data_IF_377120373552
#
_entry.id   IF_377120373552
#
_cell.length_a   1.000
_cell.length_b   1.000
_cell.length_c   1.000
_cell.angle_alpha   90.00
_cell.angle_beta   90.00
_cell.angle_gamma   90.00
#
_symmetry.space_group_name_H-M   'P 1'
#
loop_
_entity.id
_entity.type
_entity.pdbx_description
1 polymer ?
#
# COMPACT_ATOMS: atom_id res chain seq x y z
N UNK A 1 15.31 -2.96 -59.41
CA UNK A 1 14.15 -3.30 -58.12
C UNK A 1 14.77 -3.95 -57.33
N UNK A 2 15.98 -4.54 -57.20
CA UNK A 2 16.77 -5.40 -55.82
C UNK A 2 17.12 -4.70 -54.48
N UNK A 3 16.95 -2.83 -54.70
CA UNK A 3 17.82 -2.52 -53.44
C UNK A 3 16.97 -2.04 -52.73
N UNK A 4 15.12 -1.71 -52.58
CA UNK A 4 14.62 -1.20 -52.06
C UNK A 4 13.66 -2.76 -50.87
N UNK A 5 14.05 -3.86 -51.49
CA UNK A 5 13.74 -4.56 -50.16
C UNK A 5 14.84 -5.22 -48.94
N UNK A 6 16.08 -4.61 -49.67
CA UNK A 6 17.18 -4.44 -48.37
C UNK A 6 17.25 -3.83 -47.62
N UNK A 7 16.66 -2.41 -47.90
CA UNK A 7 16.56 -1.15 -46.81
C UNK A 7 15.04 -1.64 -45.80
N UNK A 8 13.96 -2.03 -45.75
CA UNK A 8 13.10 -2.12 -45.72
C UNK A 8 13.27 -3.53 -44.44
N UNK A 9 14.32 -4.10 -44.34
CA UNK A 9 14.79 -5.46 -43.87
C UNK A 9 15.54 -4.85 -42.51
N UNK A 10 16.18 -4.07 -42.93
CA UNK A 10 17.31 -3.28 -41.78
C UNK A 10 16.32 -2.38 -41.16
N UNK A 11 15.10 -1.75 -41.42
CA UNK A 11 14.28 -1.07 -40.19
C UNK A 11 13.77 -1.83 -39.48
N UNK A 12 13.24 -3.05 -39.34
CA UNK A 12 12.93 -4.05 -38.81
C UNK A 12 14.17 -4.90 -37.46
N UNK A 13 14.91 -4.76 -37.98
CA UNK A 13 16.31 -5.02 -36.57
C UNK A 13 16.47 -4.28 -35.71
N UNK A 14 16.20 -2.60 -35.75
CA UNK A 14 16.22 -1.88 -34.80
C UNK A 14 15.44 -1.50 -33.65
N UNK A 15 14.73 -1.96 -33.69
CA UNK A 15 12.97 -2.13 -32.23
C UNK A 15 14.20 -2.95 -31.22
N UNK A 16 14.95 -2.09 -30.72
CA UNK A 16 15.79 -2.52 -29.86
C UNK A 16 14.95 -3.28 -28.74
N UNK A 17 14.94 -4.09 -28.48
CA UNK A 17 14.12 -4.96 -27.04
C UNK A 17 14.72 -4.13 -26.27
N UNK A 18 14.13 -2.83 -25.33
CA UNK A 18 14.07 -2.25 -24.24
C UNK A 18 13.64 -3.36 -23.45
N UNK A 19 14.82 -4.14 -22.68
CA UNK A 19 14.40 -4.63 -21.57
C UNK A 19 13.98 -4.13 -20.73
N UNK A 20 12.84 -3.89 -20.68
CA UNK A 20 11.64 -3.75 -19.28
C UNK A 20 12.44 -4.43 -18.24
N UNK A 21 13.13 -3.81 -17.34
CA UNK A 21 13.34 -4.60 -16.15
C UNK A 21 11.97 -4.81 -15.33
N UNK A 22 11.37 -5.96 -15.74
CA UNK A 22 10.17 -6.15 -14.70
C UNK A 22 10.79 -6.55 -13.67
N UNK A 23 10.31 -5.92 -12.48
CA UNK A 23 10.89 -6.94 -11.10
C UNK A 23 9.61 -6.90 -10.22
N UNK A 24 9.57 -8.43 -9.64
CA UNK A 24 8.72 -8.67 -8.63
C UNK A 24 8.92 -8.93 -7.40
N UNK A 25 9.03 -9.00 -6.44
CA UNK A 25 9.14 -9.22 -5.17
C UNK A 25 8.17 -9.82 -4.34
N UNK A 26 8.08 -11.00 -3.52
CA UNK A 26 7.77 -11.68 -2.52
C UNK A 26 8.31 -11.02 -1.39
N UNK A 27 7.52 -10.24 0.05
CA UNK A 27 7.59 -9.99 0.70
C UNK A 27 6.62 -10.48 1.67
N UNK A 28 7.38 -10.11 3.48
CA UNK A 28 6.46 -10.22 4.14
C UNK A 28 6.50 -10.14 5.27
N UNK A 29 6.11 -10.26 6.85
CA UNK A 29 6.48 -10.30 8.43
C UNK A 29 5.54 -11.11 8.96
N UNK A 30 6.57 -11.90 10.08
CA UNK A 30 5.18 -12.20 10.98
C UNK A 30 5.80 -11.79 12.68
N UNK A 31 5.06 -11.56 13.40
CA UNK A 31 5.34 -11.36 14.72
C UNK A 31 4.32 -11.85 15.69
N UNK A 32 4.83 -12.89 16.30
CA UNK A 32 4.25 -13.63 17.40
C UNK A 32 4.83 -13.46 18.75
N UNK A 33 3.99 -13.15 19.48
CA UNK A 33 3.87 -12.77 21.09
C UNK A 33 3.14 -13.98 22.19
N UNK A 34 4.16 -13.83 23.54
CA UNK A 34 3.51 -14.56 23.84
C UNK A 34 3.23 -13.82 25.49
N UNK A 35 2.40 -12.90 25.70
CA UNK A 35 1.45 -11.85 26.54
C UNK A 35 1.48 -12.53 28.13
N UNK A 36 2.12 -12.49 29.14
CA UNK A 36 1.72 -12.82 30.04
C UNK A 36 0.72 -11.65 30.57
N UNK A 37 -0.85 -11.92 31.13
CA UNK A 37 -1.77 -10.88 31.53
C UNK A 37 -1.97 -11.32 33.18
N UNK A 38 -1.48 -10.28 34.23
CA UNK A 38 -2.07 -10.83 35.30
C UNK A 38 -3.28 -10.63 35.50
N UNK A 39 -4.33 -9.90 35.36
CA UNK A 39 -5.80 -9.65 35.24
C UNK A 39 -6.41 -9.64 34.23
N UNK A 40 -7.09 -10.98 33.62
CA UNK A 40 -8.54 -11.12 32.73
C UNK A 40 -9.94 -11.39 33.47
N UNK A 41 -10.72 -10.86 33.93
CA UNK A 41 -11.82 -10.75 34.70
C UNK A 41 -11.74 -11.69 36.28
N UNK A 42 -10.62 -11.09 36.88
CA UNK A 42 -9.97 -11.61 37.96
C UNK A 42 -9.25 -12.47 37.70
N UNK A 43 -8.71 -13.42 36.62
CA UNK A 43 -8.10 -14.15 36.33
C UNK A 43 -6.72 -13.95 35.35
N UNK A 44 -5.36 -14.68 35.70
CA UNK A 44 -4.41 -14.66 35.04
C UNK A 44 -4.41 -15.34 33.40
N UNK A 45 -3.96 -14.93 32.53
CA UNK A 45 -4.04 -15.50 30.87
C UNK A 45 -2.37 -15.41 30.69
N UNK A 46 -2.13 -16.49 29.82
CA UNK A 46 -1.44 -17.01 29.37
C UNK A 46 -1.36 -17.09 27.91
N UNK A 47 -1.49 -16.67 26.86
CA UNK A 47 -1.50 -16.95 25.68
C UNK A 47 -0.53 -16.58 24.31
N UNK A 48 -0.94 -16.91 23.13
CA UNK A 48 -0.40 -16.28 22.06
C UNK A 48 -1.20 -15.11 21.44
N UNK A 49 -0.35 -14.09 20.71
CA UNK A 49 -1.06 -12.94 19.94
C UNK A 49 -0.11 -12.83 18.81
N UNK A 50 -0.99 -12.89 17.64
CA UNK A 50 -0.17 -12.03 16.18
C UNK A 50 -0.28 -10.50 16.01
N UNK A 51 0.83 -10.24 15.55
CA UNK A 51 1.27 -8.75 14.75
C UNK A 51 0.36 -7.62 15.82
N UNK A 52 1.90 -7.70 17.21
CA UNK A 52 1.91 -6.52 18.23
C UNK A 52 2.81 -5.34 17.54
N UNK A 53 4.13 -6.27 17.40
CA UNK A 53 5.15 -5.36 17.15
C UNK A 53 4.94 -4.94 15.97
N UNK A 54 4.79 -5.63 14.68
CA UNK A 54 4.41 -5.80 13.67
C UNK A 54 3.38 -6.67 12.66
N UNK A 55 2.81 -5.98 11.49
CA UNK A 55 1.42 -6.54 11.08
C UNK A 55 1.94 -8.18 10.67
N UNK A 56 1.35 -9.05 10.90
CA UNK A 56 1.58 -10.51 9.87
C UNK A 56 1.06 -10.04 8.27
N UNK A 57 1.54 -10.41 7.30
CA UNK A 57 1.46 -10.00 6.60
C UNK A 57 2.38 -10.99 5.34
N UNK A 58 1.59 -11.36 4.18
CA UNK A 58 2.55 -11.39 2.80
C UNK A 58 2.11 -10.83 2.02
N UNK A 59 2.94 -10.39 1.01
CA UNK A 59 2.64 -9.59 -0.18
C UNK A 59 3.40 -9.88 -1.58
N UNK A 60 2.96 -9.44 -2.52
CA UNK A 60 3.56 -9.43 -4.37
C UNK A 60 3.48 -7.35 -4.88
N UNK A 61 4.57 -7.39 -4.65
CA UNK A 61 4.83 -6.12 -5.10
C UNK A 61 6.12 -6.06 -6.85
N UNK A 62 5.54 -5.55 -7.53
CA UNK A 62 6.60 -5.46 -8.83
C UNK A 62 6.24 -3.88 -9.75
N UNK A 63 7.18 -3.90 -10.49
CA UNK A 63 7.33 -2.71 -11.30
C UNK A 63 7.68 -2.97 -12.37
N UNK A 64 7.34 -2.33 -13.93
CA UNK A 64 8.21 -2.32 -14.89
C UNK A 64 8.37 -0.90 -15.34
N UNK A 65 9.44 -0.73 -16.15
CA UNK A 65 9.69 0.23 -16.71
C UNK A 65 9.00 0.54 -18.22
N UNK A 66 8.11 1.38 -18.39
CA UNK A 66 7.29 1.53 -19.85
C UNK A 66 8.30 2.35 -20.49
N UNK A 67 9.79 3.05 -20.38
CA UNK A 67 9.35 3.86 -21.06
C UNK A 67 9.37 5.16 -20.65
N UNK A 68 10.04 6.45 -21.09
CA UNK A 68 9.86 7.86 -21.32
C UNK A 68 10.36 8.47 -19.77
N UNK A 69 10.65 7.79 -19.05
CA UNK A 69 10.10 7.90 -17.36
C UNK A 69 8.85 7.45 -16.70
N UNK A 70 8.35 6.46 -17.19
CA UNK A 70 6.91 5.81 -16.78
C UNK A 70 6.79 4.49 -16.66
N UNK A 71 6.96 4.38 -15.30
CA UNK A 71 7.38 3.07 -14.93
C UNK A 71 5.05 2.61 -14.41
N UNK A 72 5.12 1.33 -15.16
CA UNK A 72 3.89 0.56 -14.18
C UNK A 72 4.41 0.28 -13.10
N UNK A 73 2.95 -0.23 -11.64
CA UNK A 73 3.61 -0.60 -10.73
C UNK A 73 2.28 -1.16 -10.24
N UNK A 74 2.32 -2.35 -9.14
CA UNK A 74 1.12 -3.04 -8.42
C UNK A 74 1.57 -3.29 -6.97
N UNK A 75 0.91 -3.44 -6.48
CA UNK A 75 0.68 -4.09 -4.86
C UNK A 75 -0.06 -4.96 -4.78
N UNK A 76 -0.02 -6.46 -4.00
CA UNK A 76 -1.17 -7.22 -3.36
C UNK A 76 -0.72 -7.50 -2.10
N UNK A 77 -1.84 -7.48 -0.69
CA UNK A 77 -1.00 -7.98 0.35
C UNK A 77 -2.26 -8.24 0.74
N UNK A 78 -1.71 -9.46 1.61
CA UNK A 78 -2.73 -10.51 2.35
C UNK A 78 -2.19 -9.99 3.98
N UNK A 79 -3.60 -10.31 4.87
CA UNK A 79 -3.01 -10.28 6.49
C UNK A 79 -3.44 -11.62 6.96
N UNK A 80 -2.45 -11.85 8.02
CA UNK A 80 -2.79 -13.33 8.23
C UNK A 80 -2.93 -13.10 10.02
N UNK A 81 -3.15 -14.40 10.62
CA UNK A 81 -2.85 -14.09 11.92
C UNK A 81 -1.84 -15.56 12.54
N UNK A 82 -0.70 -15.26 12.43
CA UNK A 82 0.76 -16.42 12.97
C UNK A 82 -0.23 -17.46 13.82
N UNK A 83 -0.59 -17.22 14.89
CA UNK A 83 -1.20 -18.27 15.63
C UNK A 83 -2.03 -18.69 15.83
N UNK A 84 -2.75 -18.77 14.72
CA UNK A 84 -3.69 -19.74 14.03
C UNK A 84 -4.06 -19.98 12.82
N UNK A 85 -2.81 -19.62 11.96
CA UNK A 85 -2.91 -19.46 10.72
C UNK A 85 -4.12 -19.06 9.86
N UNK A 86 -5.11 -18.11 10.33
CA UNK A 86 -6.06 -17.69 9.55
C UNK A 86 -6.08 -16.48 9.02
N UNK A 87 -7.08 -16.15 7.78
CA UNK A 87 -6.83 -14.66 7.21
C UNK A 87 -7.43 -13.94 8.07
N UNK A 88 -6.99 -12.35 8.10
CA UNK A 88 -7.48 -11.47 9.30
C UNK A 88 -8.85 -10.97 9.17
N UNK A 89 -9.21 -10.99 7.42
CA UNK A 89 -10.70 -11.01 6.72
C UNK A 89 -10.65 -12.02 6.41
N UNK A 90 -12.21 -12.73 6.54
CA UNK A 90 -13.35 -13.91 5.75
C UNK A 90 -13.09 -13.76 4.26
N UNK A 91 -13.61 -11.95 4.03
CA UNK A 91 -14.21 -11.72 2.64
C UNK A 91 -13.43 -11.25 1.91
N UNK A 92 -12.11 -11.20 2.23
CA UNK A 92 -11.33 -10.09 1.44
C UNK A 92 -10.03 -10.17 1.47
N UNK A 93 -9.53 -11.11 0.29
CA UNK A 93 -8.13 -12.28 0.41
C UNK A 93 -6.88 -10.97 0.27
N UNK A 94 -7.10 -10.17 -0.77
CA UNK A 94 -6.02 -9.08 0.08
C UNK A 94 -6.35 -7.87 0.29
N UNK A 95 -6.46 -8.23 2.03
CA UNK A 95 -7.10 -7.68 2.58
C UNK A 95 -6.51 -5.56 2.97
N UNK A 96 -5.68 -5.92 2.77
CA UNK A 96 -4.42 -4.77 3.45
C UNK A 96 -4.25 -3.45 1.77
N UNK A 97 -3.77 -4.39 0.96
CA UNK A 97 -3.44 -3.89 -0.39
C UNK A 97 -4.00 -4.41 -1.42
N UNK A 98 -4.71 -4.30 -2.82
CA UNK A 98 -5.02 -4.30 -4.10
C UNK A 98 -5.44 -3.30 -4.97
N UNK A 99 -4.10 -2.86 -5.89
CA UNK A 99 -3.95 -1.81 -6.52
C UNK A 99 -2.78 -1.82 -7.71
N UNK A 100 -2.94 -1.32 -8.57
CA UNK A 100 -2.26 -1.01 -10.05
C UNK A 100 -1.71 0.56 -10.26
N UNK A 101 -0.86 0.64 -10.55
CA UNK A 101 -0.69 2.32 -10.46
C UNK A 101 0.56 2.37 -11.93
N UNK A 102 0.48 3.95 -12.09
CA UNK A 102 1.66 4.80 -13.08
C UNK A 102 2.37 5.57 -12.02
N UNK A 103 3.78 5.68 -12.15
CA UNK A 103 4.49 6.17 -11.54
C UNK A 103 5.14 7.07 -12.50
N UNK A 104 5.66 8.24 -12.56
CA UNK A 104 5.89 9.55 -13.30
C UNK A 104 6.72 10.22 -12.45
N UNK A 105 8.55 10.55 -12.71
CA UNK A 105 9.25 11.73 -11.52
C UNK A 105 8.34 12.56 -12.30
N UNK A 106 7.85 12.96 -13.06
CA UNK A 106 7.63 14.78 -13.43
C UNK A 106 6.15 15.13 -13.49
N UNK A 107 5.32 13.46 -13.68
CA UNK A 107 3.68 13.45 -13.37
C UNK A 107 3.41 13.43 -11.89
N UNK A 108 3.72 11.99 -11.24
CA UNK A 108 3.87 11.67 -10.16
C UNK A 108 3.14 10.11 -9.91
N UNK A 109 2.19 9.99 -9.01
CA UNK A 109 1.81 8.47 -9.06
C UNK A 109 0.04 8.54 -9.05
N UNK A 110 -0.03 7.88 -9.98
CA UNK A 110 -1.71 7.19 -10.15
C UNK A 110 -1.93 6.19 -9.39
N UNK A 111 -2.81 5.71 -8.97
CA UNK A 111 -2.77 4.27 -8.54
C UNK A 111 -4.46 3.91 -8.55
N UNK A 112 -4.77 2.77 -8.67
CA UNK A 112 -6.28 2.52 -8.42
C UNK A 112 -6.64 1.32 -8.22
N UNK A 113 -7.46 0.67 -7.25
CA UNK A 113 -7.88 -0.45 -6.51
C UNK A 113 -8.14 -0.32 -5.02
N UNK A 114 -7.62 -0.93 -4.08
CA UNK A 114 -7.60 -1.12 -2.48
C UNK A 114 -6.51 -0.59 -2.00
N UNK A 115 -6.30 0.55 -1.78
CA UNK A 115 -5.68 0.99 -0.90
C UNK A 115 -5.58 1.86 0.80
N UNK A 116 -4.31 1.93 1.49
CA UNK A 116 -4.64 2.37 3.06
C UNK A 116 -5.04 3.86 3.03
N UNK A 117 -5.77 4.49 3.59
CA UNK A 117 -6.37 6.32 3.59
C UNK A 117 -5.08 6.72 3.87
N UNK A 118 -4.74 8.17 4.00
CA UNK A 118 -3.96 8.94 4.08
C UNK A 118 -3.45 8.80 5.86
N UNK A 119 -4.76 9.09 6.57
CA UNK A 119 -4.57 8.97 8.30
C UNK A 119 -3.54 8.09 8.62
N UNK A 120 -4.49 6.39 8.11
CA UNK A 120 -3.65 5.35 9.04
C UNK A 120 -2.00 5.34 8.13
N UNK A 121 -2.15 5.54 6.60
CA UNK A 121 -0.44 5.57 5.96
C UNK A 121 0.20 6.45 6.15
N UNK A 122 -0.28 7.79 6.57
CA UNK A 122 0.91 8.86 6.73
C UNK A 122 0.91 9.04 8.34
N UNK A 123 -0.11 9.44 8.82
CA UNK A 123 0.26 9.68 10.53
C UNK A 123 0.40 8.79 11.22
N UNK A 124 -0.28 7.49 11.06
CA UNK A 124 0.16 6.35 12.30
C UNK A 124 1.57 6.33 12.23
N UNK A 125 2.57 6.70 11.34
CA UNK A 125 4.32 6.42 12.06
C UNK A 125 4.55 7.52 13.27
N UNK A 126 3.91 8.53 13.15
CA UNK A 126 3.80 9.37 14.63
C UNK A 126 2.86 9.37 15.56
N UNK A 127 2.07 8.29 15.49
CA UNK A 127 1.61 7.50 16.67
C UNK A 127 2.47 6.64 17.90
N UNK A 128 2.40 6.73 18.80
CA UNK A 128 3.26 5.99 20.21
C UNK A 128 3.10 4.42 19.60
N UNK A 129 2.36 4.05 19.70
CA UNK A 129 2.10 2.86 18.84
C UNK A 129 3.06 2.04 18.38
N UNK A 130 3.46 2.74 17.28
CA UNK A 130 4.24 2.81 15.64
C UNK A 130 5.97 3.07 16.66
N UNK A 131 5.89 4.63 17.03
CA UNK A 131 7.54 4.74 17.30
C UNK A 131 7.83 3.65 18.39
N UNK A 132 7.05 2.68 19.38
CA UNK A 132 7.25 1.73 20.27
C UNK A 132 6.91 0.50 19.85
N UNK A 133 6.96 0.14 18.50
CA UNK A 133 6.53 -1.00 17.95
C UNK A 133 5.94 -1.87 18.88
N UNK A 134 4.75 -1.73 19.30
CA UNK A 134 3.49 -2.17 20.08
C UNK A 134 2.30 -1.22 20.21
N UNK A 135 1.26 -2.50 19.66
CA UNK A 135 0.20 -2.22 19.15
C UNK A 135 -1.04 -1.98 20.19
N UNK A 136 -0.66 -2.46 21.50
CA UNK A 136 -1.35 -1.97 22.63
C UNK A 136 -0.80 -0.69 23.29
N UNK A 137 -0.05 0.40 22.54
CA UNK A 137 0.32 1.60 23.14
C UNK A 137 -0.50 2.76 22.10
N UNK A 138 -1.16 2.09 21.43
CA UNK A 138 -2.09 3.31 20.63
C UNK A 138 -3.15 3.95 21.04
N UNK A 139 -3.87 5.59 21.08
CA UNK A 139 -4.72 5.62 21.95
C UNK A 139 -5.85 4.38 21.86
N UNK A 140 -6.01 4.97 23.26
CA UNK A 140 -7.48 3.73 23.90
C UNK A 140 -8.83 4.08 22.92
N UNK A 141 -9.31 3.27 22.63
CA UNK A 141 -10.47 3.00 21.78
C UNK A 141 -10.29 3.43 20.01
N UNK A 142 -8.53 4.22 19.37
CA UNK A 142 -8.35 4.14 18.60
C UNK A 142 -9.12 5.44 17.73
N UNK A 143 -9.57 6.20 19.10
CA UNK A 143 -10.59 7.14 18.41
C UNK A 143 -9.83 8.50 17.35
N UNK A 144 -8.54 8.17 17.37
CA UNK A 144 -7.76 8.94 16.05
C UNK A 144 -7.52 8.13 14.75
N UNK A 145 -7.83 6.88 14.81
CA UNK A 145 -7.85 6.14 13.87
C UNK A 145 -6.55 5.75 13.29
N UNK A 146 -5.61 5.94 14.55
CA UNK A 146 -4.31 5.65 14.15
C UNK A 146 -3.79 4.45 14.23
N UNK A 147 -4.49 3.44 14.61
CA UNK A 147 -3.86 2.52 14.95
C UNK A 147 -4.88 1.27 14.17
N UNK A 148 -4.84 1.42 12.94
CA UNK A 148 -5.81 0.77 12.30
C UNK A 148 -5.73 1.21 11.15
N UNK A 149 -5.18 0.27 10.03
CA UNK A 149 -5.16 0.44 9.21
C UNK A 149 -6.48 0.36 8.06
N UNK A 150 -7.20 1.45 7.29
CA UNK A 150 -8.19 1.66 6.62
C UNK A 150 -8.21 1.40 5.63
N UNK A 151 -7.87 0.08 4.79
CA UNK A 151 -8.03 0.46 3.33
C UNK A 151 -9.62 0.92 2.59
N UNK A 152 -9.44 1.67 1.87
CA UNK A 152 -10.06 2.30 0.92
C UNK A 152 -10.58 1.69 -0.07
N UNK A 153 -11.86 0.50 -0.19
CA UNK A 153 -12.05 0.43 -1.75
C UNK A 153 -12.47 1.12 -2.34
N UNK A 154 -12.08 0.11 -3.89
CA UNK A 154 -12.53 1.21 -5.05
C UNK A 154 -11.94 2.99 -5.18
N UNK A 155 -10.90 2.75 -4.97
CA UNK A 155 -10.23 4.09 -4.49
C UNK A 155 -9.28 4.39 -5.95
N UNK A 156 -9.32 5.66 -6.30
CA UNK A 156 -8.19 6.34 -7.06
C UNK A 156 -6.94 7.42 -6.03
N UNK A 157 -5.97 7.00 -6.21
CA UNK A 157 -5.35 7.86 -5.11
C UNK A 157 -3.99 8.80 -6.04
N UNK A 158 -4.10 10.09 -6.56
CA UNK A 158 -2.72 10.67 -7.31
C UNK A 158 -1.95 11.42 -6.63
N UNK A 159 -0.40 11.32 -5.76
CA UNK A 159 0.01 11.87 -5.56
C UNK A 159 1.17 12.50 -6.06
N UNK A 160 1.58 13.89 -5.84
CA UNK A 160 2.42 14.62 -7.05
C UNK A 160 3.73 14.97 -6.61
N UNK A 161 4.97 15.03 -7.67
CA UNK A 161 5.61 14.57 -7.73
C UNK A 161 6.10 15.64 -6.18
N UNK A 162 7.37 14.88 -5.72
CA UNK A 162 8.18 15.66 -4.60
C UNK A 162 8.64 17.01 -5.04
N UNK A 163 8.44 17.95 -5.00
CA UNK A 163 8.85 19.49 -4.88
C UNK A 163 9.71 20.38 -3.64
N UNK A 164 10.84 20.46 -3.60
CA UNK A 164 11.20 21.32 -2.65
C UNK A 164 10.88 20.68 -1.14
N UNK A 165 10.84 19.35 -1.22
CA UNK A 165 10.40 18.32 0.49
C UNK A 165 9.14 18.30 0.31
N UNK A 166 8.49 19.21 -0.65
CA UNK A 166 6.81 19.05 -0.16
C UNK A 166 6.44 17.92 -1.33
N UNK A 167 5.00 17.08 -1.00
CA UNK A 167 4.34 16.78 -1.32
C UNK A 167 2.79 16.51 -1.37
N UNK A 168 1.84 16.20 -2.22
CA UNK A 168 0.24 16.24 -1.92
C UNK A 168 0.17 14.88 -2.18
N UNK A 169 -1.03 14.66 -1.74
CA UNK A 169 -2.04 13.34 -2.23
C UNK A 169 -3.65 13.56 -2.35
N UNK A 170 -4.02 13.43 -2.94
CA UNK A 170 -5.69 13.26 -2.71
C UNK A 170 -6.17 11.50 -3.43
N UNK A 171 -6.95 11.29 -2.43
CA UNK A 171 -7.83 9.69 -2.49
C UNK A 171 -9.04 10.00 -2.63
N UNK A 172 -9.94 9.70 -3.52
CA UNK A 172 -10.97 9.36 -3.67
C UNK A 172 -11.71 7.80 -3.87
N UNK A 173 -12.28 6.82 -2.88
CA UNK A 173 -13.18 5.87 -2.61
C UNK A 173 -14.41 5.84 -3.39
N UNK A 174 -15.26 5.28 -4.18
CA UNK A 174 -16.29 5.31 -4.70
C UNK A 174 -17.27 4.09 -3.81
N UNK A 175 -18.44 4.95 -3.87
CA UNK A 175 -19.28 4.16 -2.63
C UNK A 175 -20.09 3.02 -3.51
N UNK A 176 -20.02 3.18 -4.72
CA UNK A 176 -20.74 2.20 -5.99
C UNK A 176 -22.65 1.88 -5.70
N UNK A 177 -22.75 2.97 -5.07
CA UNK A 177 -24.13 3.14 -4.93
C UNK A 177 -25.12 3.09 -6.35
N UNK A 178 -25.85 2.73 -6.93
CA UNK A 178 -26.15 2.95 -8.44
C UNK A 178 -27.61 4.40 -7.74
N UNK A 179 -27.36 4.74 -9.01
CA UNK A 179 -28.49 6.03 -8.24
C UNK A 179 -27.84 7.59 -7.37
N UNK A 180 -26.94 6.91 -6.80
CA UNK A 180 -26.32 7.80 -5.48
C UNK A 180 -25.00 7.45 -5.48
N UNK A 181 -24.56 8.43 -6.73
CA UNK A 181 -22.90 8.43 -6.67
C UNK A 181 -22.25 8.92 -5.37
N UNK A 182 -23.23 9.81 -4.53
CA UNK A 182 -22.49 10.30 -2.84
C UNK A 182 -22.49 9.44 -1.90
N UNK A 183 -23.29 8.70 -2.12
CA UNK A 183 -23.42 7.50 -0.79
C UNK A 183 -22.04 6.67 -0.99
N UNK A 184 -21.74 6.26 0.23
CA UNK A 184 -20.72 5.32 0.96
C UNK A 184 -19.30 6.16 0.30
N UNK A 185 -19.27 6.74 -0.35
CA UNK A 185 -17.92 7.56 -0.54
C UNK A 185 -17.02 8.29 0.61
N UNK A 186 -15.52 8.10 -0.16
CA UNK A 186 -14.52 8.45 1.02
C UNK A 186 -13.72 9.41 -0.14
N UNK A 187 -13.23 10.23 0.78
CA UNK A 187 -12.03 11.33 0.50
C UNK A 187 -11.10 11.48 1.45
N UNK A 188 -9.89 11.74 1.17
CA UNK A 188 -8.52 12.15 1.96
C UNK A 188 -7.40 13.19 1.24
N UNK A 189 -7.26 13.80 1.99
CA UNK A 189 -6.47 15.18 1.34
C UNK A 189 -4.98 14.49 2.36
N UNK A 190 -3.79 15.24 1.61
CA UNK A 190 -2.61 14.87 2.85
C UNK A 190 -1.58 15.62 1.78
N UNK A 191 -0.45 16.71 2.53
CA UNK A 191 0.75 17.12 2.47
C UNK A 191 1.35 16.92 3.75
N UNK A 192 2.93 16.65 2.74
CA UNK A 192 3.64 16.28 4.00
C UNK A 192 4.98 17.21 3.54
N UNK A 193 6.10 17.19 4.07
CA UNK A 193 7.04 17.97 4.29
C UNK A 193 8.26 17.17 4.83
N UNK A 194 9.11 17.16 3.83
CA UNK A 194 10.77 15.99 4.82
C UNK A 194 11.27 16.57 3.81
N UNK A 195 12.64 17.25 4.69
CA UNK A 195 13.81 17.99 4.60
C UNK A 195 14.70 16.72 4.33
N UNK A 196 15.66 17.08 3.88
CA UNK A 196 16.95 16.05 3.45
C UNK A 196 17.69 16.17 4.99
N UNK A 197 17.60 16.66 5.84
CA UNK A 197 18.45 17.02 6.83
C UNK A 197 18.11 16.56 8.02
N UNK A 198 17.42 15.37 7.81
CA UNK A 198 17.26 14.72 9.26
C UNK A 198 18.11 13.23 9.12
#
# INVERSE_FOLDING_TARGET
>A
MKYKAIAALAMLGGAGAALAQSSVTLYGSMDLTMPWISDVRGSRLTRMDSAISQPDLWGLRGSEDLGGGLKASFQLENGFLTDIGSPISPTSYFNRASWVGLDSASLGTLRLGRQVDFTAGTLSQWGNGYQLYNFYLYHPGNLDGLSSQFPVDNSVVYLTPRMGGMQFGAQYGFGEVPGRSQANRTYSVMGIYSSAKL
#
